data_IF_981875019901
#
_entry.id   IF_981875019901
#
_cell.length_a   1.000
_cell.length_b   1.000
_cell.length_c   1.000
_cell.angle_alpha   90.00
_cell.angle_beta   90.00
_cell.angle_gamma   90.00
#
_symmetry.space_group_name_H-M   'P 1'
#
loop_
_entity.id
_entity.type
_entity.pdbx_description
1 polymer ?
#
# COMPACT_ATOMS: atom_id res chain seq x y z
N UNK A 1 -16.38 -8.34 -1.24
CA UNK A 1 -15.06 -8.45 -0.53
C UNK A 1 -14.00 -7.57 -1.02
N UNK A 2 -14.07 -7.18 1.21
CA UNK A 2 -12.65 -6.10 1.16
C UNK A 2 -11.57 -6.67 0.95
N UNK A 3 -10.58 -5.58 0.30
CA UNK A 3 -9.32 -6.12 0.31
C UNK A 3 -8.44 -5.19 -0.01
N UNK A 4 -7.31 -5.38 0.50
CA UNK A 4 -6.56 -3.86 0.96
C UNK A 4 -5.14 -3.76 0.57
N UNK A 5 -4.70 -3.33 -0.21
CA UNK A 5 -3.13 -2.74 -0.98
C UNK A 5 -2.68 -2.13 0.09
N UNK A 6 -1.79 -2.54 0.47
CA UNK A 6 -0.55 -2.32 1.80
C UNK A 6 0.47 -2.31 1.51
N UNK A 7 1.50 -1.02 1.82
CA UNK A 7 2.70 -0.41 1.05
C UNK A 7 3.66 0.08 2.68
N UNK A 8 3.85 -1.16 3.06
CA UNK A 8 5.04 -0.67 3.99
C UNK A 8 6.25 0.05 4.09
N UNK A 9 6.76 0.74 4.66
CA UNK A 9 8.29 1.93 4.18
C UNK A 9 9.15 1.04 5.71
N UNK A 10 10.39 1.14 5.22
CA UNK A 10 11.69 1.05 5.47
C UNK A 10 11.72 1.39 6.87
N UNK A 11 10.78 3.35 7.21
CA UNK A 11 11.27 3.61 8.38
C UNK A 11 10.12 4.80 8.30
N UNK A 12 9.71 5.11 9.75
CA UNK A 12 8.82 5.96 10.26
C UNK A 12 8.99 6.79 9.06
N UNK A 13 7.77 7.90 8.75
CA UNK A 13 7.91 9.17 8.36
C UNK A 13 8.01 10.24 9.17
N UNK A 14 9.01 11.30 8.87
CA UNK A 14 9.23 12.47 9.54
C UNK A 14 7.88 13.05 9.93
N UNK A 15 8.11 13.75 11.39
CA UNK A 15 7.21 14.77 11.44
C UNK A 15 7.82 16.60 11.62
N UNK A 16 9.20 16.11 10.96
CA UNK A 16 9.68 17.49 10.67
C UNK A 16 8.74 18.16 9.86
N UNK A 17 8.89 19.72 10.18
CA UNK A 17 8.08 20.58 9.10
C UNK A 17 7.95 20.52 7.46
N UNK A 18 9.15 20.13 7.22
CA UNK A 18 9.84 20.04 5.65
C UNK A 18 9.26 18.65 4.96
N UNK A 19 9.66 17.99 5.84
CA UNK A 19 9.30 16.57 5.41
C UNK A 19 8.03 16.07 5.35
N UNK A 20 7.07 16.68 6.57
CA UNK A 20 5.08 16.23 6.21
C UNK A 20 4.78 17.08 5.13
N UNK A 21 5.58 18.24 4.64
CA UNK A 21 5.10 19.06 3.16
C UNK A 21 5.78 18.20 1.94
N UNK A 22 6.83 17.35 2.22
CA UNK A 22 7.59 16.73 0.82
C UNK A 22 6.60 15.58 0.78
N UNK A 23 6.18 14.56 1.90
CA UNK A 23 5.17 13.69 1.99
C UNK A 23 3.71 13.72 1.64
N UNK A 24 3.40 15.20 2.30
CA UNK A 24 1.78 15.22 1.52
C UNK A 24 2.09 15.66 -0.14
N UNK A 25 2.63 16.14 -0.36
CA UNK A 25 2.70 16.59 -1.92
C UNK A 25 2.91 15.20 -2.33
N UNK A 26 3.99 14.09 -2.02
CA UNK A 26 4.09 12.79 -2.17
C UNK A 26 2.48 12.13 -2.37
N UNK A 27 1.87 12.30 -1.59
CA UNK A 27 1.01 11.39 -1.56
C UNK A 27 -0.69 12.23 -2.30
N UNK A 28 -0.44 13.85 -2.78
CA UNK A 28 -1.22 14.18 -3.35
C UNK A 28 -1.13 13.51 -4.93
N UNK A 29 0.27 13.83 -5.12
CA UNK A 29 0.89 12.96 -6.64
C UNK A 29 0.49 11.69 -6.78
N UNK A 30 0.19 11.04 -5.86
CA UNK A 30 -0.15 9.56 -5.94
C UNK A 30 -1.76 9.38 -6.01
N UNK A 31 -2.27 9.98 -5.62
CA UNK A 31 -4.13 10.56 -5.67
C UNK A 31 -4.30 10.82 -6.98
N UNK A 32 -3.54 12.10 -7.07
CA UNK A 32 -4.03 12.58 -9.24
C UNK A 32 -3.53 11.57 -9.83
N UNK A 33 -2.49 10.98 -9.60
CA UNK A 33 -2.12 9.96 -10.87
C UNK A 33 -3.56 8.34 -10.45
N UNK A 34 -3.40 8.25 -10.04
CA UNK A 34 -4.50 7.08 -9.32
C UNK A 34 -5.89 7.29 -10.07
N UNK A 35 -6.29 8.67 -9.74
CA UNK A 35 -7.20 9.00 -10.18
C UNK A 35 -7.44 9.66 -11.88
N UNK A 36 -6.61 9.80 -12.40
CA UNK A 36 -5.95 9.50 -14.09
C UNK A 36 -6.18 8.19 -14.39
N UNK A 37 -6.22 7.01 -13.45
CA UNK A 37 -6.29 5.58 -14.04
C UNK A 37 -7.63 4.84 -13.79
N UNK A 38 -8.26 5.52 -12.97
CA UNK A 38 -9.60 4.70 -12.76
C UNK A 38 -10.66 5.77 -12.03
N UNK A 39 -11.80 5.86 -12.52
CA UNK A 39 -12.94 6.27 -11.63
C UNK A 39 -13.14 6.38 -9.85
N UNK A 40 -12.94 5.33 -9.49
CA UNK A 40 -13.08 4.63 -8.60
C UNK A 40 -11.96 5.95 -7.45
N UNK A 41 -11.10 6.39 -7.52
CA UNK A 41 -10.14 7.06 -6.73
C UNK A 41 -10.47 8.45 -7.06
N UNK A 42 -11.67 9.11 -7.42
CA UNK A 42 -12.81 10.36 -7.38
C UNK A 42 -13.23 10.64 -6.27
N UNK A 43 -13.22 12.02 -6.30
CA UNK A 43 -14.03 12.43 -5.29
C UNK A 43 -13.43 12.04 -3.77
N UNK A 44 -12.76 12.04 -3.07
CA UNK A 44 -12.04 11.59 -2.22
C UNK A 44 -12.15 12.56 -1.49
N UNK A 45 -12.54 12.46 -0.16
CA UNK A 45 -12.83 13.35 1.28
C UNK A 45 -11.83 13.06 1.93
N UNK A 46 -11.54 13.59 3.45
CA UNK A 46 -10.69 14.08 4.02
C UNK A 46 -12.11 12.94 5.17
N UNK A 47 -12.02 11.96 5.83
CA UNK A 47 -12.78 11.16 6.74
C UNK A 47 -13.13 11.93 8.17
N UNK A 48 -13.99 12.33 8.09
CA UNK A 48 -14.00 13.10 9.32
C UNK A 48 -15.16 11.84 10.36
N UNK A 49 -14.63 10.86 10.93
CA UNK A 49 -15.29 9.78 11.62
C UNK A 49 -15.85 10.35 12.99
N UNK A 50 -14.83 12.09 13.28
CA UNK A 50 -15.00 12.16 14.83
C UNK A 50 -16.65 12.97 14.69
N UNK A 51 -17.51 13.51 13.49
CA UNK A 51 -18.20 14.31 13.24
C UNK A 51 -19.05 13.37 12.19
N UNK A 52 -19.92 12.76 13.31
CA UNK A 52 -21.24 11.49 12.50
C UNK A 52 -22.14 12.40 11.53
N UNK A 53 -22.36 13.37 11.93
CA UNK A 53 -23.58 14.58 11.26
C UNK A 53 -22.96 15.22 10.06
N UNK A 54 -21.13 15.11 9.50
CA UNK A 54 -20.84 15.17 8.34
C UNK A 54 -19.17 14.58 8.35
N UNK A 55 -19.62 13.40 8.12
CA UNK A 55 -18.85 12.30 8.04
C UNK A 55 -17.52 12.75 6.57
N UNK A 56 -18.09 13.45 5.78
CA UNK A 56 -17.05 14.23 4.78
C UNK A 56 -16.37 15.43 5.36
N UNK A 57 -14.90 15.44 5.26
CA UNK A 57 -14.00 16.53 5.76
C UNK A 57 -14.17 17.42 3.98
N UNK A 58 -13.39 18.03 3.90
CA UNK A 58 -12.78 18.62 3.05
C UNK A 58 -12.42 17.81 1.70
N UNK A 59 -12.99 17.93 0.22
CA UNK A 59 -11.95 17.28 -0.61
C UNK A 59 -10.66 16.93 -0.77
N UNK A 60 -10.36 16.00 -1.28
CA UNK A 60 -8.87 15.79 -1.66
C UNK A 60 -8.71 15.65 -3.22
N UNK A 61 -7.46 16.28 -3.81
CA UNK A 61 -6.61 17.30 -2.98
C UNK A 61 -7.35 18.56 -3.16
N UNK A 62 -6.78 19.23 -2.13
CA UNK A 62 -7.47 20.68 -1.96
C UNK A 62 -6.44 21.76 -0.62
N UNK A 63 -5.96 22.89 -0.89
CA UNK A 63 -4.86 23.17 0.00
C UNK A 63 -5.59 23.30 1.57
N UNK A 64 -7.11 23.41 1.81
CA UNK A 64 -7.71 23.15 3.20
C UNK A 64 -7.29 21.62 3.67
N UNK A 65 -7.58 20.57 2.61
CA UNK A 65 -7.08 19.16 3.20
C UNK A 65 -5.59 19.05 3.64
N UNK A 66 -4.68 19.56 3.09
CA UNK A 66 -3.70 19.32 3.11
C UNK A 66 -3.07 20.08 4.30
N UNK A 67 -3.74 21.96 4.15
CA UNK A 67 -3.42 22.22 5.68
C UNK A 67 -3.96 21.45 6.94
N UNK A 68 -4.92 20.70 6.72
CA UNK A 68 -5.70 19.71 7.61
C UNK A 68 -4.14 18.78 8.40
N UNK A 69 -4.50 18.42 6.98
CA UNK A 69 -3.18 16.44 7.68
C UNK A 69 -2.01 17.55 7.86
N UNK A 70 -1.16 18.42 7.72
CA UNK A 70 -0.03 19.32 7.81
C UNK A 70 -0.49 19.32 9.79
N UNK A 71 -1.43 20.16 9.67
CA UNK A 71 -1.69 20.48 11.58
C UNK A 71 -1.83 19.64 12.44
N UNK A 72 -2.67 18.13 11.44
CA UNK A 72 -2.79 17.15 12.28
C UNK A 72 -1.26 16.14 12.65
N UNK A 73 -1.02 15.77 11.49
CA UNK A 73 0.65 15.39 12.00
C UNK A 73 1.24 16.08 12.80
N UNK A 74 1.88 17.35 12.88
CA UNK A 74 2.49 18.44 13.23
C UNK A 74 2.22 18.24 14.93
N UNK A 75 1.00 17.70 15.10
CA UNK A 75 0.44 17.92 16.54
C UNK A 75 0.74 16.23 17.34
N UNK A 76 0.58 15.51 15.95
CA UNK A 76 0.75 13.97 16.64
C UNK A 76 1.42 13.48 15.50
N UNK A 77 2.44 12.86 15.58
CA UNK A 77 3.08 12.31 14.45
C UNK A 77 3.00 10.50 13.85
N UNK A 78 1.68 10.02 14.91
CA UNK A 78 1.02 9.04 14.50
C UNK A 78 -0.12 9.01 13.62
N UNK A 79 -0.53 10.10 13.94
CA UNK A 79 -1.89 10.98 12.69
C UNK A 79 -1.92 10.86 11.68
N UNK A 80 -2.58 9.71 11.09
CA UNK A 80 -2.92 9.12 9.82
C UNK A 80 -3.96 10.38 8.91
N UNK A 81 -3.42 10.52 7.60
CA UNK A 81 -4.30 10.90 6.67
C UNK A 81 -5.33 9.75 6.21
N UNK A 82 -6.71 10.20 6.39
CA UNK A 82 -7.81 9.06 5.81
C UNK A 82 -8.80 9.94 5.17
N UNK A 83 -8.54 9.03 4.10
CA UNK A 83 -9.80 9.39 2.95
C UNK A 83 -10.59 8.55 2.48
N UNK A 84 -11.28 8.85 2.01
CA UNK A 84 -13.13 8.28 1.51
C UNK A 84 -13.80 8.61 0.72
N UNK A 85 -14.57 7.77 -0.01
CA UNK A 85 -15.23 8.57 -0.92
C UNK A 85 -16.43 9.03 -0.47
N UNK A 86 -16.79 8.77 1.05
CA UNK A 86 -18.43 8.82 1.65
C UNK A 86 -19.64 7.87 1.19
N UNK A 87 -18.62 6.99 0.41
CA UNK A 87 -19.66 5.49 -0.10
C UNK A 87 -19.69 4.18 0.83
N UNK A 88 -20.78 3.89 1.59
CA UNK A 88 -20.53 2.57 2.40
C UNK A 88 -21.59 1.18 1.62
N UNK A 89 -20.85 -0.02 1.84
CA UNK A 89 -21.55 -0.84 1.22
C UNK A 89 -22.01 -1.31 -0.07
N UNK A 90 -20.67 -0.74 -0.98
CA UNK A 90 -20.53 -0.19 -2.36
C UNK A 90 -19.54 -0.72 -3.09
N UNK A 91 -20.14 -1.56 -4.04
CA UNK A 91 -18.91 -1.91 -4.80
C UNK A 91 -17.91 -0.57 -5.44
N UNK A 92 -17.92 0.60 -5.30
CA UNK A 92 -17.30 1.59 -5.16
C UNK A 92 -17.05 2.42 -4.54
N UNK A 93 -17.01 1.82 -3.42
CA UNK A 93 -16.51 2.03 -1.86
C UNK A 93 -15.08 1.85 -1.85
N UNK A 94 -14.13 2.76 -1.33
CA UNK A 94 -12.88 3.33 -1.43
C UNK A 94 -12.21 4.33 -0.13
N UNK A 95 -11.48 3.20 0.82
CA UNK A 95 -10.52 4.27 1.58
C UNK A 95 -8.77 4.50 1.65
N UNK A 96 -8.41 5.40 1.76
CA UNK A 96 -7.22 5.40 1.84
C UNK A 96 -6.54 5.82 2.86
N UNK A 97 -5.24 5.41 3.46
CA UNK A 97 -4.80 5.07 4.60
C UNK A 97 -3.20 5.77 4.41
N UNK A 98 -3.06 6.82 4.82
CA UNK A 98 -1.49 7.27 4.38
C UNK A 98 -1.15 7.52 5.81
N UNK A 99 -0.06 6.92 6.52
CA UNK A 99 0.36 7.01 7.98
C UNK A 99 1.76 7.19 8.19
N UNK A 100 2.34 6.89 9.06
CA UNK A 100 4.08 7.43 8.94
C UNK A 100 4.31 6.33 8.63
N UNK A 101 3.96 4.61 9.16
CA UNK A 101 4.63 3.20 8.38
C UNK A 101 4.06 2.89 6.86
N UNK A 102 3.39 3.25 6.49
CA UNK A 102 2.73 2.84 5.30
C UNK A 102 1.68 3.90 4.95
N UNK A 103 1.55 2.88 3.35
CA UNK A 103 -0.10 3.51 2.51
C UNK A 103 -0.82 2.44 2.43
N UNK A 104 -2.22 2.47 2.22
CA UNK A 104 -2.67 1.44 2.38
C UNK A 104 -4.46 1.99 1.61
N UNK A 105 -4.50 1.19 0.41
CA UNK A 105 -6.22 1.64 0.03
C UNK A 105 -6.84 0.29 0.22
N UNK A 106 -8.03 0.50 0.73
CA UNK A 106 -9.11 -0.12 1.11
C UNK A 106 -10.15 -0.49 0.07
N UNK A 107 -10.45 -1.12 -0.27
CA UNK A 107 -11.35 -1.19 -1.94
C UNK A 107 -12.62 -2.52 -1.43
N UNK A 108 -13.57 -2.47 -2.20
CA UNK A 108 -14.70 -3.25 -2.26
C UNK A 108 -14.76 -4.18 -3.51
N UNK A 109 -14.34 -3.66 -4.13
CA UNK A 109 -14.06 -3.99 -6.11
C UNK A 109 -12.71 -4.59 -6.50
N UNK A 110 -12.80 -5.78 -6.79
CA UNK A 110 -11.90 -6.38 -7.29
C UNK A 110 -11.14 -5.33 -8.37
N UNK A 111 -9.82 -4.75 -8.44
CA UNK A 111 -9.24 -4.03 -9.71
C UNK A 111 -8.33 -5.36 -10.77
N UNK A 112 -8.45 -5.09 -11.79
CA UNK A 112 -7.60 -5.86 -13.07
C UNK A 112 -6.02 -5.77 -12.35
N UNK A 113 -5.48 -6.72 -12.70
CA UNK A 113 -3.46 -6.97 -12.91
C UNK A 113 -3.27 -5.49 -13.01
N UNK A 114 -3.61 -4.76 -14.68
CA UNK A 114 -2.67 -3.71 -15.31
C UNK A 114 -3.14 -2.98 -14.33
N UNK A 115 -4.53 -2.27 -13.55
CA UNK A 115 -4.50 -1.80 -12.38
C UNK A 115 -3.96 -1.76 -11.38
N UNK A 116 -4.35 -2.55 -10.52
CA UNK A 116 -2.96 -2.70 -9.11
C UNK A 116 -1.49 -2.64 -9.88
N UNK A 117 -1.05 -3.37 -10.99
CA UNK A 117 0.33 -3.24 -11.33
C UNK A 117 0.62 -1.04 -11.29
N UNK A 118 -0.52 -0.84 -12.29
CA UNK A 118 -0.02 0.76 -12.33
C UNK A 118 0.14 1.43 -10.51
N UNK A 119 -1.04 1.10 -10.07
CA UNK A 119 -1.32 1.56 -8.71
C UNK A 119 0.17 0.87 -7.61
N UNK A 120 0.96 0.12 -7.78
CA UNK A 120 2.46 -0.34 -7.18
C UNK A 120 3.13 0.95 -8.03
N UNK A 121 3.13 1.18 -9.37
CA UNK A 121 3.93 1.61 -9.97
C UNK A 121 4.50 3.35 -9.56
N UNK A 122 2.94 3.43 -9.55
CA UNK A 122 2.47 4.98 -9.27
C UNK A 122 2.99 5.04 -7.46
N UNK A 123 2.89 4.30 -6.50
CA UNK A 123 3.09 3.98 -4.97
C UNK A 123 4.75 4.54 -5.16
N UNK A 124 5.56 3.68 -5.85
CA UNK A 124 6.98 3.14 -6.05
C UNK A 124 7.70 4.23 -6.79
N UNK A 125 7.20 5.08 -7.02
CA UNK A 125 7.36 6.47 -8.08
C UNK A 125 7.40 7.32 -7.15
N UNK A 126 6.60 7.44 -5.87
CA UNK A 126 6.33 8.46 -5.18
C UNK A 126 6.61 8.46 -3.46
N UNK A 127 7.06 7.01 -3.20
CA UNK A 127 7.55 6.79 -1.87
C UNK A 127 8.09 6.06 -1.99
N UNK A 128 9.35 5.73 -0.84
CA UNK A 128 9.93 4.73 -1.00
C UNK A 128 9.53 3.61 0.15
N UNK A 129 9.38 2.53 -0.90
CA UNK A 129 8.42 1.28 -0.12
C UNK A 129 9.63 -0.07 0.54
N UNK A 130 9.25 -0.77 1.42
CA UNK A 130 10.02 -1.82 1.84
C UNK A 130 9.32 -3.22 1.69
N UNK A 131 8.27 -2.81 0.99
CA UNK A 131 7.59 -4.38 0.41
C UNK A 131 5.73 -3.95 0.14
N UNK A 132 5.08 -3.92 -0.64
CA UNK A 132 3.66 -3.87 -1.13
C UNK A 132 3.40 -5.43 -1.34
N UNK A 133 2.00 -5.43 -0.80
CA UNK A 133 1.17 -6.59 -1.12
C UNK A 133 -0.19 -6.18 -0.82
N UNK A 134 -0.82 -7.75 -1.34
CA UNK A 134 -2.41 -7.35 -1.14
C UNK A 134 -3.03 -8.00 0.05
N UNK A 135 -3.78 -7.48 1.04
CA UNK A 135 -4.29 -8.07 1.78
C UNK A 135 -5.95 -8.69 1.74
N UNK A 136 -5.91 -9.30 2.03
CA UNK A 136 -7.70 -9.90 2.39
C UNK A 136 -7.66 -11.34 3.00
N UNK A 137 -9.32 -11.63 3.07
CA UNK A 137 -9.26 -12.87 4.42
C UNK A 137 -8.54 -14.15 3.98
N UNK A 138 -8.82 -14.42 2.37
CA UNK A 138 -8.22 -15.33 1.48
C UNK A 138 -6.07 -15.44 1.92
N UNK A 139 -5.82 -14.86 1.83
CA UNK A 139 -4.38 -14.20 1.73
C UNK A 139 -3.70 -14.31 3.03
N UNK A 140 -4.45 -13.78 3.90
CA UNK A 140 -4.36 -13.50 5.35
C UNK A 140 -4.18 -15.13 6.12
N UNK A 141 -5.20 -16.24 5.49
CA UNK A 141 -4.66 -17.36 6.30
C UNK A 141 -3.79 -18.34 5.47
N UNK A 142 -3.54 -17.46 4.47
CA UNK A 142 -1.78 -18.38 4.42
C UNK A 142 -0.94 -18.02 4.48
N UNK A 143 -0.61 -18.07 5.66
CA UNK A 143 0.49 -18.18 6.62
C UNK A 143 1.45 -19.50 6.69
N UNK A 144 2.68 -18.76 5.41
CA UNK A 144 3.83 -19.82 5.53
C UNK A 144 4.98 -19.81 6.80
N UNK A 145 5.01 -18.37 7.42
CA UNK A 145 5.95 -17.78 8.17
C UNK A 145 5.43 -17.17 9.07
N UNK A 146 5.20 -16.73 10.34
CA UNK A 146 4.45 -16.46 11.35
C UNK A 146 5.14 -14.95 11.60
N UNK A 147 6.81 -15.10 11.15
CA UNK A 147 7.77 -13.96 11.82
C UNK A 147 7.94 -13.15 10.37
N UNK A 148 6.91 -13.46 9.20
CA UNK A 148 7.50 -12.57 8.02
C UNK A 148 6.03 -11.70 7.67
N UNK A 149 6.17 -11.10 7.17
CA UNK A 149 5.06 -10.53 5.77
C UNK A 149 3.95 -11.58 5.43
N UNK A 150 2.86 -11.38 5.34
CA UNK A 150 2.39 -12.32 4.23
C UNK A 150 2.35 -11.71 3.01
N UNK A 151 2.69 -13.17 2.01
CA UNK A 151 2.67 -12.83 0.59
C UNK A 151 1.21 -13.26 -0.16
N UNK A 152 1.17 -12.29 -0.85
CA UNK A 152 -0.26 -11.97 -1.72
C UNK A 152 -0.18 -12.84 -3.58
N UNK A 153 -0.85 -12.97 -4.01
CA UNK A 153 -0.51 -13.20 -5.83
C UNK A 153 -0.05 -12.25 -6.29
N UNK A 154 0.19 -11.00 -5.74
CA UNK A 154 0.90 -10.01 -6.42
C UNK A 154 1.71 -9.01 -5.19
N UNK A 155 2.99 -9.38 -5.37
CA UNK A 155 3.65 -8.31 -4.63
C UNK A 155 4.88 -7.22 -5.39
N UNK A 156 5.36 -6.64 -4.00
CA UNK A 156 6.44 -6.02 -4.86
C UNK A 156 7.92 -6.43 -3.84
N UNK A 157 8.95 -6.69 -4.20
CA UNK A 157 10.24 -6.90 -2.95
C UNK A 157 10.99 -5.82 -3.91
N UNK A 158 12.09 -5.30 -2.61
CA UNK A 158 13.22 -4.45 -3.00
C UNK A 158 14.28 -4.96 -3.15
N UNK A 159 14.37 -5.87 -3.73
CA UNK A 159 15.40 -6.33 -4.91
C UNK A 159 15.06 -6.95 -5.77
N UNK A 160 15.90 -7.24 -6.96
CA UNK A 160 15.55 -7.68 -8.03
C UNK A 160 15.82 -9.29 -8.04
N UNK A 161 14.68 -9.69 -8.89
CA UNK A 161 14.79 -11.77 -8.44
C UNK A 161 15.04 -11.68 -10.35
N UNK A 162 15.45 -12.96 -10.05
CA UNK A 162 15.54 -13.66 -10.98
C UNK A 162 14.26 -14.51 -11.22
N UNK A 163 13.99 -14.72 -12.61
CA UNK A 163 12.43 -15.40 -12.63
C UNK A 163 12.48 -16.93 -12.29
N UNK A 164 14.09 -17.47 -12.92
CA UNK A 164 14.46 -19.07 -12.55
C UNK A 164 14.65 -19.31 -10.92
N UNK A 165 14.23 -18.29 -9.84
CA UNK A 165 14.31 -18.17 -8.68
C UNK A 165 12.42 -18.58 -7.79
N UNK A 166 11.93 -18.40 -8.54
CA UNK A 166 10.16 -18.57 -8.24
C UNK A 166 9.50 -19.12 -9.24
N UNK A 167 8.67 -20.37 -8.05
CA UNK A 167 8.08 -21.24 -9.05
C UNK A 167 6.96 -21.36 -10.05
N UNK A 168 6.49 -20.21 -9.18
CA UNK A 168 5.22 -19.79 -10.47
C UNK A 168 5.07 -18.59 -10.30
N UNK A 169 5.30 -18.00 -11.94
CA UNK A 169 5.65 -16.41 -12.18
C UNK A 169 4.95 -16.17 -13.50
N UNK A 170 3.55 -15.47 -13.35
CA UNK A 170 3.27 -15.02 -14.59
C UNK A 170 3.32 -13.86 -15.21
N UNK A 171 4.46 -12.77 -14.66
CA UNK A 171 4.54 -11.81 -14.74
C UNK A 171 6.13 -11.13 -13.94
N UNK A 172 6.70 -10.66 -13.89
CA UNK A 172 8.10 -9.71 -13.70
C UNK A 172 8.05 -8.51 -14.34
N UNK A 173 7.83 -7.13 -13.11
CA UNK A 173 8.19 -6.08 -13.92
C UNK A 173 9.49 -5.84 -12.70
N UNK A 174 10.70 -5.45 -13.08
CA UNK A 174 11.95 -4.65 -12.25
C UNK A 174 11.21 -3.35 -12.35
N UNK A 175 11.13 -2.83 -11.23
CA UNK A 175 11.60 -1.07 -10.57
C UNK A 175 12.78 -0.43 -10.84
N UNK A 176 13.37 0.31 -11.30
CA UNK A 176 14.64 0.98 -11.35
C UNK A 176 14.01 2.61 -11.24
N UNK A 177 14.18 3.07 -10.05
CA UNK A 177 14.28 4.46 -10.04
C UNK A 177 14.92 5.12 -9.01
N UNK A 178 15.05 6.27 -8.43
CA UNK A 178 15.96 6.96 -7.32
C UNK A 178 15.45 6.72 -6.22
N UNK A 179 14.05 5.75 -5.78
CA UNK A 179 13.57 5.50 -4.21
C UNK A 179 13.60 4.44 -4.60
N UNK A 180 13.21 3.06 -5.48
CA UNK A 180 13.29 1.75 -5.21
C UNK A 180 14.00 1.47 -6.61
N UNK A 181 14.58 0.22 -5.78
CA UNK A 181 15.36 -1.22 -6.78
C UNK A 181 14.80 -2.17 -6.34
N UNK A 182 13.90 -2.99 -6.89
CA UNK A 182 13.20 -4.29 -6.96
C UNK A 182 12.29 -4.73 -7.85
N UNK A 183 11.72 -5.92 -7.55
CA UNK A 183 10.64 -6.60 -8.79
C UNK A 183 9.11 -6.50 -7.96
N UNK A 184 8.08 -6.28 -9.17
CA UNK A 184 6.89 -6.56 -8.60
C UNK A 184 6.70 -7.77 -9.18
N UNK A 185 6.05 -8.95 -8.72
CA UNK A 185 6.22 -10.48 -8.94
C UNK A 185 4.46 -10.69 -9.01
N UNK A 186 4.40 -11.27 -10.00
CA UNK A 186 2.79 -11.60 -10.24
C UNK A 186 2.76 -12.90 -10.01
N UNK A 187 2.23 -13.87 -9.72
CA UNK A 187 2.48 -15.05 -9.55
C UNK A 187 1.26 -16.15 -10.17
N UNK A 188 0.02 -15.53 -10.98
CA UNK A 188 -1.09 -15.95 -11.51
C UNK A 188 -1.83 -14.81 -12.23
N UNK A 189 -2.28 -14.97 -13.59
CA UNK A 189 -3.17 -14.33 -13.88
C UNK A 189 -4.78 -13.98 -13.61
N UNK A 190 -5.13 -15.02 -12.46
CA UNK A 190 -6.32 -14.73 -11.62
C UNK A 190 -6.17 -14.53 -10.06
N UNK A 191 -5.26 -13.61 -9.85
CA UNK A 191 -4.73 -13.14 -8.38
C UNK A 191 -5.54 -12.82 -7.41
N UNK A 192 -7.12 -12.84 -7.78
CA UNK A 192 -8.02 -13.35 -6.90
C UNK A 192 -8.51 -14.42 -6.45
N UNK A 193 -7.93 -15.73 -7.30
CA UNK A 193 -8.83 -16.62 -7.37
C UNK A 193 -8.40 -17.45 -5.99
N UNK A 194 -9.27 -17.51 -5.13
CA UNK A 194 -9.69 -18.11 -3.58
C UNK A 194 -9.49 -19.92 -4.24
N UNK A 195 -8.62 -20.70 -4.41
CA UNK A 195 -8.49 -22.11 -4.25
C UNK A 195 -6.76 -22.21 -3.56
N UNK A 196 -7.44 -23.82 -3.74
CA UNK A 196 -6.36 -24.80 -2.79
C UNK A 196 -4.79 -24.22 -4.25
N UNK A 197 -5.06 -24.32 -5.37
CA UNK A 197 -3.80 -24.28 -6.29
C UNK A 197 -3.54 -22.87 -6.21
N UNK A 198 -4.42 -21.92 -5.94
CA UNK A 198 -3.66 -20.63 -5.29
C UNK A 198 -2.80 -20.51 -4.25
N UNK A 199 -3.56 -21.34 -3.24
CA UNK A 199 -2.97 -21.09 -2.11
C UNK A 199 -1.54 -21.91 -2.25
N UNK A 200 -1.27 -22.88 -2.92
CA UNK A 200 -0.34 -23.56 -3.16
C UNK A 200 0.70 -22.58 -3.55
N UNK A 201 0.45 -22.05 -4.66
CA UNK A 201 1.25 -21.58 -5.32
C UNK A 201 2.01 -20.21 -4.80
N UNK A 202 0.78 -19.56 -3.75
CA UNK A 202 1.63 -18.44 -2.71
C UNK A 202 3.14 -19.16 -1.80
N UNK A 203 2.07 -20.77 -1.33
CA UNK A 203 3.20 -21.29 -0.35
C UNK A 203 4.60 -21.44 -1.06
N UNK A 204 4.95 -22.05 -1.67
CA UNK A 204 5.65 -22.12 -3.18
C UNK A 204 6.59 -20.63 -3.59
N UNK A 205 5.83 -20.01 -3.60
CA UNK A 205 6.82 -19.00 -3.73
C UNK A 205 7.38 -17.96 -2.75
N UNK A 206 6.11 -17.93 -1.35
CA UNK A 206 6.49 -17.12 -0.02
C UNK A 206 8.21 -18.31 0.21
N UNK A 207 7.89 -19.53 -0.02
CA UNK A 207 9.44 -20.00 0.95
C UNK A 207 10.60 -19.79 -0.14
N UNK A 208 10.10 -19.90 -1.40
CA UNK A 208 11.05 -18.72 -2.32
C UNK A 208 11.75 -17.89 -1.83
N UNK A 209 11.27 -16.71 -1.67
CA UNK A 209 11.13 -15.41 -1.38
C UNK A 209 11.66 -15.00 -0.15
N UNK A 210 11.69 -16.13 1.02
CA UNK A 210 11.56 -16.20 2.35
C UNK A 210 13.50 -16.16 2.15
N UNK A 211 13.86 -17.81 1.22
CA UNK A 211 14.96 -18.14 0.98
C UNK A 211 16.40 -17.01 0.26
N UNK A 212 15.40 -15.70 -0.41
CA UNK A 212 16.14 -15.15 -0.90
C UNK A 212 16.29 -13.69 -0.02
N UNK A 213 16.00 -14.24 1.29
CA UNK A 213 15.50 -12.74 2.13
C UNK A 213 14.95 -11.69 1.94
N UNK A 214 13.83 -11.63 0.96
CA UNK A 214 12.84 -11.18 0.15
C UNK A 214 11.73 -10.36 0.60
N UNK A 215 11.22 -11.22 2.10
CA UNK A 215 10.01 -10.77 2.11
C UNK A 215 10.33 -10.20 4.02
N UNK A 216 10.28 -8.80 4.27
CA UNK A 216 10.06 -8.16 5.55
C UNK A 216 9.72 -9.34 6.37
N UNK A 217 10.62 -8.63 7.71
CA UNK A 217 10.08 -9.17 8.96
C UNK A 217 8.82 -8.91 9.31
N UNK A 218 7.50 -9.16 10.10
CA UNK A 218 6.60 -8.85 11.02
C UNK A 218 7.10 -7.43 12.05
N UNK A 219 8.11 -7.54 12.61
CA UNK A 219 8.46 -6.76 13.95
C UNK A 219 9.37 -5.92 12.94
N UNK A 220 9.15 -4.66 13.18
CA UNK A 220 9.32 -3.68 13.20
C UNK A 220 11.15 -3.37 13.67
N UNK A 221 12.32 -3.11 12.49
CA UNK A 221 13.32 -2.67 12.89
C UNK A 221 13.53 -2.02 14.05
N UNK A 222 14.41 -2.48 15.14
CA UNK A 222 14.74 -1.00 16.31
C UNK A 222 15.26 0.30 16.07
N UNK A 223 15.84 1.30 14.84
CA UNK A 223 15.60 2.23 14.23
C UNK A 223 14.51 2.61 13.53
N UNK A 224 13.33 1.85 13.11
CA UNK A 224 11.98 2.22 12.89
C UNK A 224 11.49 3.43 12.82
N UNK A 225 11.34 3.96 14.28
CA UNK A 225 10.85 5.47 14.22
C UNK A 225 12.23 6.52 14.86
N UNK A 226 13.40 5.95 13.74
CA UNK A 226 14.75 7.30 14.59
C UNK A 226 14.35 8.35 13.54
N UNK A 227 13.69 8.63 12.68
CA UNK A 227 13.04 9.82 12.27
C UNK A 227 11.92 10.79 12.64
N UNK A 228 11.41 10.13 13.67
CA UNK A 228 10.46 10.75 14.70
C UNK A 228 10.89 11.65 15.64
N UNK A 229 10.29 12.34 15.55
CA UNK A 229 10.66 13.55 16.94
C UNK A 229 9.65 13.62 17.65
N UNK A 230 9.97 13.11 19.15
CA UNK A 230 9.00 12.65 20.43
C UNK A 230 8.55 13.79 21.20
#
# INVERSE_FOLDING_TARGET
MEFIIHSLFYKALSNKDNEIKKQLEAFKKIINEAHQLHPIFSNLHINNAINPSKPLGYPFPSDEALRYFYKSRKKDPFDSALLWNGKNDSAEYINITFSNSGLSFGLENQLNIELLTKLFQITLTHLKCKFIFIYDDFFRDIVVFEHRQPVSAICYVPQIISENSIHHLYKKIDVLNDLNQGSILIFDENIFEESDRMKKIIEENAIALVALNAIPETELDSDFFSEVDF
#
